data_IF_282959627272
#
_entry.id   IF_282959627272
#
_cell.length_a   1.000
_cell.length_b   1.000
_cell.length_c   1.000
_cell.angle_alpha   90.00
_cell.angle_beta   90.00
_cell.angle_gamma   90.00
#
_symmetry.space_group_name_H-M   'P 1'
#
loop_
_entity.id
_entity.type
_entity.pdbx_description
1 polymer ?
#
# COMPACT_ATOMS: atom_id res chain seq x y z
N UNK A 1 -13.52 7.25 31.93
CA UNK A 1 -12.68 8.49 31.75
C UNK A 1 -11.63 8.04 30.88
N UNK A 2 -10.87 6.67 31.44
CA UNK A 2 -9.42 6.66 30.39
C UNK A 2 -9.95 5.44 29.26
N UNK A 3 -11.25 4.59 29.52
CA UNK A 3 -11.47 4.18 28.23
C UNK A 3 -12.04 4.40 27.50
N UNK A 4 -12.90 5.85 27.63
CA UNK A 4 -13.48 7.00 26.65
C UNK A 4 -12.44 7.62 25.78
N UNK A 5 -11.43 7.91 26.34
CA UNK A 5 -10.36 8.46 25.55
C UNK A 5 -9.64 8.14 24.62
N UNK A 6 -9.31 6.55 25.68
CA UNK A 6 -8.67 5.30 24.35
C UNK A 6 -9.41 5.21 22.90
N UNK A 7 -11.08 4.84 23.39
CA UNK A 7 -11.57 4.80 22.31
C UNK A 7 -11.98 6.17 21.04
N UNK A 8 -11.84 7.31 21.85
CA UNK A 8 -12.20 8.60 20.52
C UNK A 8 -10.43 8.40 19.89
N UNK A 9 -9.26 8.13 20.64
CA UNK A 9 -8.05 8.14 19.65
C UNK A 9 -8.51 7.23 18.80
N UNK A 10 -8.83 5.78 19.30
CA UNK A 10 -9.12 4.93 18.22
C UNK A 10 -9.98 5.32 17.04
N UNK A 11 -11.03 6.15 17.13
CA UNK A 11 -12.07 6.36 16.25
C UNK A 11 -11.35 7.72 15.65
N UNK A 12 -10.19 8.12 16.15
CA UNK A 12 -9.47 9.52 15.51
C UNK A 12 -8.66 9.17 14.56
N UNK A 13 -8.22 7.81 14.34
CA UNK A 13 -6.96 7.22 13.80
C UNK A 13 -8.13 6.47 12.60
N UNK A 14 -9.06 5.82 13.17
CA UNK A 14 -10.00 5.36 12.08
C UNK A 14 -10.57 6.41 10.78
N UNK A 15 -10.58 7.33 11.43
CA UNK A 15 -11.45 8.60 10.60
C UNK A 15 -10.24 8.73 9.35
N UNK A 16 -8.93 8.73 9.64
CA UNK A 16 -8.32 9.28 9.20
C UNK A 16 -7.58 7.95 8.09
N UNK A 17 -7.85 6.57 7.61
CA UNK A 17 -8.01 5.52 7.31
C UNK A 17 -7.24 4.15 7.46
N UNK A 18 -6.79 4.52 9.43
CA UNK A 18 -6.34 3.44 10.06
C UNK A 18 -7.07 2.32 10.34
N UNK A 19 -6.90 1.52 9.48
CA UNK A 19 -7.99 0.01 9.90
C UNK A 19 -7.29 -0.96 10.65
N UNK A 20 -5.66 -0.55 10.33
CA UNK A 20 -4.99 -1.93 11.68
C UNK A 20 -5.28 -1.55 12.89
N UNK A 21 -6.11 -2.70 13.79
CA UNK A 21 -6.47 -2.17 15.40
C UNK A 21 -4.77 -2.26 16.35
N UNK A 22 -3.67 -3.30 15.63
CA UNK A 22 -2.19 -2.96 16.23
C UNK A 22 -1.59 -1.91 16.00
N UNK A 23 -1.85 -1.08 15.11
CA UNK A 23 -0.88 0.25 14.43
C UNK A 23 -2.08 1.36 15.13
N UNK A 24 -3.12 1.03 15.46
CA UNK A 24 -4.02 2.51 16.08
C UNK A 24 -3.85 2.23 17.50
N UNK A 25 -3.65 0.95 18.37
CA UNK A 25 -3.22 0.96 19.55
C UNK A 25 -1.56 1.58 19.76
N UNK A 26 -0.72 1.40 19.14
CA UNK A 26 0.56 1.83 18.79
C UNK A 26 0.42 3.57 19.06
N UNK A 27 0.06 4.15 17.87
CA UNK A 27 -0.06 5.29 17.57
C UNK A 27 -1.08 6.26 19.41
N UNK A 28 -2.10 5.49 19.72
CA UNK A 28 -2.31 5.90 20.62
C UNK A 28 -1.32 5.68 21.93
N UNK A 29 -0.87 5.17 22.23
CA UNK A 29 -0.19 4.63 23.77
C UNK A 29 1.11 5.81 23.38
N UNK A 30 1.59 6.02 21.68
CA UNK A 30 2.78 7.26 21.69
C UNK A 30 1.84 8.72 22.34
N UNK A 31 0.64 8.96 21.62
CA UNK A 31 -0.23 10.26 22.05
C UNK A 31 -0.56 10.17 23.34
N UNK A 32 -0.39 9.10 24.14
CA UNK A 32 -0.52 9.44 25.70
C UNK A 32 0.24 9.67 26.32
N UNK A 33 1.55 9.07 25.60
CA UNK A 33 2.90 9.62 26.61
C UNK A 33 3.03 10.91 26.00
N UNK A 34 3.01 11.84 24.91
CA UNK A 34 3.25 12.94 24.36
C UNK A 34 2.86 14.25 25.62
N UNK A 35 1.53 14.04 26.08
CA UNK A 35 0.79 14.56 26.93
C UNK A 35 1.53 14.78 28.17
N UNK A 36 1.83 13.37 28.17
CA UNK A 36 2.80 13.03 29.96
C UNK A 36 4.09 14.05 29.86
N UNK A 37 4.70 14.09 28.71
CA UNK A 37 5.92 14.99 28.68
C UNK A 37 6.26 16.01 28.40
N UNK A 38 4.92 16.87 28.12
CA UNK A 38 4.48 18.42 27.73
C UNK A 38 5.02 19.24 28.74
N UNK A 39 5.99 20.44 29.05
CA UNK A 39 6.28 20.76 30.15
C UNK A 39 4.77 21.88 30.15
N UNK A 40 4.21 21.98 31.26
CA UNK A 40 3.08 22.49 31.46
C UNK A 40 3.42 24.35 31.12
N UNK A 41 4.32 24.99 31.03
CA UNK A 41 4.31 25.96 30.33
C UNK A 41 3.69 26.53 28.93
N UNK A 42 3.18 25.26 28.00
CA UNK A 42 2.55 25.40 26.83
C UNK A 42 0.99 25.54 26.94
N UNK A 43 0.70 25.60 28.23
CA UNK A 43 -0.90 25.49 28.76
C UNK A 43 -1.21 26.71 28.83
N UNK A 44 -0.53 27.48 28.93
CA UNK A 44 -0.64 29.17 29.26
C UNK A 44 -0.63 30.07 27.95
N UNK A 45 -2.02 29.96 27.40
CA UNK A 45 -2.32 31.07 25.91
C UNK A 45 -3.56 30.82 25.44
N UNK A 46 -4.71 30.98 26.09
CA UNK A 46 -6.00 30.77 25.54
C UNK A 46 -6.70 31.76 26.32
N UNK A 47 -6.23 33.03 25.87
CA UNK A 47 -7.70 34.07 26.09
C UNK A 47 -7.64 34.26 24.52
N UNK A 48 -9.18 34.16 24.81
CA UNK A 48 -10.06 35.21 23.59
C UNK A 48 -9.52 35.07 21.59
N UNK A 49 -11.22 34.22 21.42
CA UNK A 49 -10.79 34.72 20.11
C UNK A 49 -10.06 34.74 18.94
N UNK A 50 -10.50 33.65 18.01
CA UNK A 50 -9.68 33.41 16.76
C UNK A 50 -9.43 32.26 16.34
N UNK A 51 -10.29 31.89 15.51
CA UNK A 51 -10.03 30.63 14.27
C UNK A 51 -10.43 29.64 14.41
N UNK A 52 -11.36 29.03 13.98
CA UNK A 52 -12.21 28.22 13.98
C UNK A 52 -11.83 27.24 12.37
N UNK A 53 -10.53 27.02 12.21
CA UNK A 53 -9.90 26.76 11.17
C UNK A 53 -9.72 25.53 11.12
N UNK A 54 -10.34 24.50 9.99
CA UNK A 54 -10.88 22.94 9.55
C UNK A 54 -9.29 22.74 9.89
N UNK A 55 -9.09 21.26 10.32
CA UNK A 55 -7.62 20.92 10.36
C UNK A 55 -7.76 20.26 8.80
N UNK A 56 -6.90 19.99 8.18
CA UNK A 56 -6.68 19.49 7.17
C UNK A 56 -7.34 18.05 7.08
N UNK A 57 -7.81 17.44 6.37
CA UNK A 57 -8.00 15.90 6.33
C UNK A 57 -9.40 15.44 7.32
N UNK A 58 -10.10 16.73 8.44
CA UNK A 58 -10.62 16.50 9.38
C UNK A 58 -12.26 16.45 9.25
N UNK A 59 -13.04 15.93 8.84
CA UNK A 59 -14.44 16.10 8.46
C UNK A 59 -14.86 17.40 9.86
N UNK A 60 -15.49 18.80 9.58
CA UNK A 60 -16.27 19.38 10.20
C UNK A 60 -16.75 19.04 11.51
N UNK A 61 -17.68 17.53 11.16
CA UNK A 61 -17.87 17.20 12.28
C UNK A 61 -17.52 16.58 13.73
N UNK A 62 -16.31 16.71 13.91
CA UNK A 62 -15.29 16.48 15.21
C UNK A 62 -15.65 18.21 15.79
N UNK A 63 -16.49 17.83 16.47
CA UNK A 63 -17.57 19.08 17.50
C UNK A 63 -15.88 19.27 19.19
N UNK A 64 -15.42 20.70 18.37
CA UNK A 64 -14.69 20.70 19.11
C UNK A 64 -15.03 21.11 20.72
N UNK A 65 -15.72 21.05 21.34
CA UNK A 65 -16.43 21.21 22.66
C UNK A 65 -15.87 19.72 23.29
N UNK A 66 -15.23 18.45 22.85
CA UNK A 66 -14.74 17.70 23.71
C UNK A 66 -13.77 17.16 23.44
N UNK A 67 -12.70 17.44 22.71
CA UNK A 67 -11.73 17.15 21.92
C UNK A 67 -10.80 17.15 23.26
N UNK A 68 -9.78 15.56 23.82
CA UNK A 68 -8.72 15.53 24.61
C UNK A 68 -7.77 15.69 24.21
N UNK A 69 -7.09 16.40 25.01
CA UNK A 69 -5.83 17.55 25.15
C UNK A 69 -4.68 16.71 23.89
N UNK A 70 -4.81 14.87 24.68
CA UNK A 70 -3.93 14.41 23.10
C UNK A 70 -4.63 14.30 21.60
N UNK A 71 -5.30 14.38 21.49
CA UNK A 71 -6.05 14.47 19.96
C UNK A 71 -5.86 15.87 19.03
N UNK A 72 -5.49 16.94 20.20
CA UNK A 72 -5.14 18.23 19.84
C UNK A 72 -3.36 18.20 19.49
N UNK A 73 -2.68 17.68 20.39
CA UNK A 73 -1.92 17.50 20.98
C UNK A 73 -1.57 16.88 19.05
N UNK A 74 -1.59 15.74 18.90
CA UNK A 74 -1.45 14.72 17.78
C UNK A 74 -1.74 15.73 16.66
N UNK A 75 -3.10 16.16 16.50
CA UNK A 75 -2.87 16.96 15.42
C UNK A 75 -2.01 18.27 15.38
N UNK A 76 -2.05 18.95 16.19
CA UNK A 76 -0.69 19.70 15.86
C UNK A 76 0.54 19.74 15.30
N UNK A 77 1.22 18.20 16.08
CA UNK A 77 2.18 17.81 15.17
C UNK A 77 2.32 17.01 14.06
N UNK A 78 0.86 16.45 13.88
CA UNK A 78 0.75 16.70 12.03
C UNK A 78 0.40 17.68 11.24
N UNK A 79 0.34 18.40 11.58
CA UNK A 79 0.06 19.73 10.72
C UNK A 79 1.96 20.65 10.58
N UNK A 80 2.26 20.02 11.79
CA UNK A 80 3.92 20.95 12.05
C UNK A 80 4.50 19.64 11.11
N UNK A 81 4.22 18.62 10.71
CA UNK A 81 5.55 17.66 10.18
C UNK A 81 5.01 18.07 8.89
N UNK A 82 3.59 18.17 8.29
CA UNK A 82 3.34 18.56 7.44
C UNK A 82 4.15 19.57 6.58
N UNK A 83 3.94 20.89 7.34
CA UNK A 83 4.02 22.16 6.89
C UNK A 83 5.78 21.92 7.09
N UNK A 84 6.74 21.08 7.69
CA UNK A 84 8.11 20.81 7.76
C UNK A 84 8.23 20.17 6.35
N UNK A 85 7.49 19.45 5.84
CA UNK A 85 7.61 18.76 4.32
C UNK A 85 7.22 19.63 3.07
N UNK A 86 6.75 20.79 3.52
CA UNK A 86 6.29 21.99 2.34
C UNK A 86 5.41 22.28 1.84
N UNK A 87 3.85 21.20 2.84
CA UNK A 87 2.51 21.94 3.03
C UNK A 87 1.79 21.46 1.71
N UNK A 88 2.49 20.64 1.04
CA UNK A 88 1.92 20.41 0.11
C UNK A 88 1.03 19.09 -0.32
N UNK A 89 -0.29 19.28 -1.28
CA UNK A 89 -1.36 17.96 -0.73
C UNK A 89 -0.95 16.62 -1.25
N UNK A 90 0.28 16.07 -1.89
CA UNK A 90 1.03 14.86 -2.38
C UNK A 90 1.47 14.44 -1.24
N UNK A 91 1.71 14.73 -0.03
CA UNK A 91 2.49 13.76 1.04
C UNK A 91 1.58 13.34 1.74
N UNK A 92 1.28 11.97 2.56
CA UNK A 92 0.66 11.31 3.24
C UNK A 92 1.00 11.82 4.97
N UNK A 93 1.30 12.46 5.18
CA UNK A 93 1.71 12.57 6.57
C UNK A 93 1.09 11.99 7.91
N UNK A 94 -0.13 11.42 7.51
CA UNK A 94 -0.62 9.90 8.55
C UNK A 94 0.03 9.02 8.07
N UNK A 95 0.26 8.68 6.79
CA UNK A 95 0.89 7.04 6.76
C UNK A 95 2.61 7.00 7.16
N UNK A 96 3.22 8.52 6.85
CA UNK A 96 3.78 8.27 7.50
C UNK A 96 4.64 8.25 9.09
N UNK A 97 3.53 9.17 9.86
CA UNK A 97 3.39 8.02 11.28
C UNK A 97 2.97 6.99 11.23
N UNK A 98 2.21 6.58 10.78
CA UNK A 98 1.49 5.17 10.64
C UNK A 98 2.63 4.34 10.81
N UNK A 99 3.81 4.12 10.16
CA UNK A 99 4.96 3.23 9.56
C UNK A 99 5.77 3.56 10.55
N UNK A 100 6.11 4.92 11.15
CA UNK A 100 7.24 5.68 11.90
C UNK A 100 6.64 6.52 13.28
N UNK A 101 5.77 5.86 14.21
CA UNK A 101 5.53 6.94 15.48
C UNK A 101 6.30 7.60 16.09
N UNK A 102 7.51 7.47 16.03
CA UNK A 102 8.78 8.27 16.86
C UNK A 102 8.31 9.66 15.90
N UNK A 103 7.93 9.61 14.98
CA UNK A 103 7.72 10.88 14.21
C UNK A 103 7.02 11.81 14.76
N UNK A 104 5.85 11.51 15.44
CA UNK A 104 4.99 12.10 16.62
C UNK A 104 6.06 12.93 17.59
N UNK A 105 7.02 12.60 18.23
CA UNK A 105 7.99 12.61 19.47
C UNK A 105 9.10 13.65 18.79
N UNK A 106 9.55 13.63 17.66
CA UNK A 106 10.39 14.33 17.44
C UNK A 106 10.34 15.80 17.72
N UNK A 107 11.29 16.80 17.37
CA UNK A 107 11.19 17.96 17.40
C UNK A 107 11.17 18.86 15.99
N UNK A 108 9.90 19.31 15.60
CA UNK A 108 9.82 19.64 14.09
C UNK A 108 11.27 20.69 13.58
N UNK A 109 11.95 21.36 14.38
CA UNK A 109 13.25 22.22 14.40
C UNK A 109 14.71 20.90 13.62
N UNK A 110 14.26 19.75 14.57
CA UNK A 110 15.40 18.88 13.95
C UNK A 110 14.39 18.24 12.79
N UNK A 111 13.56 18.05 12.78
CA UNK A 111 13.24 17.58 11.35
C UNK A 111 13.02 18.27 10.11
N UNK A 112 13.21 19.48 10.25
CA UNK A 112 13.55 20.61 8.99
C UNK A 112 14.76 20.52 8.83
N UNK A 113 15.92 20.77 10.00
CA UNK A 113 17.07 20.56 9.72
C UNK A 113 17.53 19.15 8.92
N UNK A 114 17.36 18.09 9.39
CA UNK A 114 17.35 16.77 8.88
C UNK A 114 16.72 16.81 7.15
N UNK A 115 15.79 17.46 7.04
CA UNK A 115 15.37 17.22 5.63
C UNK A 115 16.03 18.38 4.68
N UNK A 116 16.50 19.65 4.98
CA UNK A 116 17.43 20.52 4.60
C UNK A 116 18.67 19.98 4.52
N UNK A 117 19.32 19.25 5.52
CA UNK A 117 20.67 18.54 5.16
C UNK A 117 20.79 17.50 3.75
N UNK A 118 19.16 16.65 3.24
CA UNK A 118 18.70 16.22 2.30
C UNK A 118 18.44 16.47 0.94
N UNK A 119 18.05 17.46 1.28
CA UNK A 119 17.88 18.65 0.00
C UNK A 119 19.49 19.25 -0.21
N UNK A 120 20.17 19.84 0.59
CA UNK A 120 21.65 20.09 0.39
C UNK A 120 22.25 18.85 -0.43
N UNK A 121 22.31 17.97 0.23
CA UNK A 121 22.63 16.62 -0.51
C UNK A 121 22.22 16.16 -2.04
N UNK A 122 21.36 16.23 -2.26
CA UNK A 122 20.66 16.36 -3.27
C UNK A 122 20.44 17.16 -4.71
N UNK A 123 21.05 17.85 -4.24
CA UNK A 123 21.37 18.88 -5.51
C UNK A 123 21.96 19.08 -6.37
N UNK A 124 21.49 18.56 -7.68
CA UNK A 124 21.70 18.11 -9.08
C UNK A 124 21.34 16.91 -9.34
N UNK A 125 20.51 15.72 -8.47
CA UNK A 125 19.99 14.79 -8.89
C UNK A 125 18.79 14.65 -9.32
N UNK A 126 18.02 15.56 -9.47
CA UNK A 126 16.37 15.82 -9.15
C UNK A 126 15.53 15.01 -8.40
N UNK A 127 16.66 14.52 -7.61
CA UNK A 127 15.70 13.94 -6.23
C UNK A 127 14.40 14.79 -5.74
N UNK A 128 12.90 14.08 -5.35
CA UNK A 128 12.24 14.78 -4.67
C UNK A 128 12.58 14.27 -3.37
N UNK A 129 13.13 15.09 -2.49
CA UNK A 129 13.24 14.61 -1.16
C UNK A 129 11.89 14.79 -0.10
N UNK A 130 11.17 15.51 -0.58
CA UNK A 130 10.01 15.30 0.42
C UNK A 130 9.25 13.86 -0.29
N UNK A 131 9.24 13.17 -1.04
CA UNK A 131 8.34 12.17 -1.72
C UNK A 131 9.79 10.86 -1.23
N UNK A 132 11.22 11.39 -0.86
CA UNK A 132 11.91 10.40 -0.74
C UNK A 132 11.63 10.47 1.34
N UNK A 133 11.60 11.55 1.91
CA UNK A 133 11.16 11.21 3.14
C UNK A 133 10.02 10.64 3.32
N UNK A 134 8.90 10.81 2.57
CA UNK A 134 7.68 10.41 2.73
C UNK A 134 7.78 8.41 2.68
N UNK A 135 8.21 8.24 1.62
CA UNK A 135 8.86 6.88 1.35
C UNK A 135 9.53 6.05 2.23
N UNK A 136 10.84 6.47 3.28
CA UNK A 136 11.01 6.14 4.48
C UNK A 136 11.27 7.37 5.28
N UNK A 137 10.17 6.87 6.37
CA UNK A 137 10.15 8.47 7.24
C UNK A 137 10.90 7.98 8.65
N UNK A 138 11.59 7.02 8.87
CA UNK A 138 12.88 7.02 9.48
C UNK A 138 14.28 8.02 9.06
N UNK A 139 14.05 7.70 7.82
CA UNK A 139 15.65 9.29 7.27
C UNK A 139 15.47 10.25 7.93
N UNK A 140 13.99 10.86 8.53
CA UNK A 140 14.47 12.31 9.42
C UNK A 140 14.30 11.97 10.38
N UNK A 141 14.77 11.29 11.30
CA UNK A 141 15.09 10.48 12.73
C UNK A 141 16.34 9.94 12.67
N UNK A 142 17.10 9.80 11.38
CA UNK A 142 18.36 9.35 11.81
C UNK A 142 19.32 10.28 12.21
N UNK A 143 19.94 9.84 13.52
CA UNK A 143 20.89 10.46 13.99
C UNK A 143 22.06 11.19 13.05
N UNK A 144 22.60 12.16 13.08
CA UNK A 144 23.31 12.81 12.39
C UNK A 144 22.85 13.72 10.92
N UNK A 145 23.20 15.14 11.43
CA UNK A 145 22.79 16.26 10.26
C UNK A 145 23.11 17.32 11.24
N UNK A 146 24.82 17.12 11.45
CA UNK A 146 25.51 18.86 11.99
C UNK A 146 25.80 18.43 10.61
N UNK A 147 26.42 19.45 9.39
CA UNK A 147 26.90 19.64 8.18
C UNK A 147 28.19 18.63 7.75
N UNK A 148 28.42 17.81 8.56
CA UNK A 148 29.66 17.78 8.53
C UNK A 148 29.91 15.90 7.86
N UNK A 149 28.65 15.34 7.81
CA UNK A 149 28.77 14.54 6.36
C UNK A 149 27.68 14.42 4.86
N UNK A 150 27.83 15.40 4.12
CA UNK A 150 26.60 15.31 3.07
C UNK A 150 27.55 14.59 1.67
N UNK A 151 28.70 13.59 1.98
CA UNK A 151 29.16 12.72 1.24
C UNK A 151 28.72 11.42 1.20
N UNK A 152 28.01 10.94 2.83
CA UNK A 152 28.22 9.68 2.79
C UNK A 152 26.36 9.99 2.77
N UNK A 153 25.63 11.39 2.90
CA UNK A 153 24.15 11.32 2.64
C UNK A 153 24.14 11.47 1.11
N UNK A 154 24.90 12.02 0.58
CA UNK A 154 25.09 11.85 -0.99
C UNK A 154 24.89 10.57 -1.57
N UNK A 155 25.56 9.46 -0.91
CA UNK A 155 26.24 8.22 -1.59
C UNK A 155 24.37 7.49 -0.93
N UNK A 156 24.10 7.71 0.14
CA UNK A 156 22.89 7.32 0.51
C UNK A 156 21.64 7.64 0.16
N UNK A 157 21.41 8.98 -0.67
CA UNK A 157 20.54 9.26 -1.92
C UNK A 157 20.65 8.81 -3.12
N UNK A 158 21.96 8.59 -3.46
CA UNK A 158 22.63 8.53 -5.08
C UNK A 158 21.84 6.61 -5.31
N UNK A 159 22.34 5.95 -3.83
CA UNK A 159 21.59 4.08 -4.03
C UNK A 159 19.53 4.18 -3.89
N UNK A 160 19.16 5.49 -4.02
CA UNK A 160 17.95 5.95 -3.92
C UNK A 160 17.15 6.12 -5.30
N UNK A 161 18.30 7.11 -5.72
CA UNK A 161 18.14 7.68 -7.39
C UNK A 161 18.26 6.24 -8.22
N UNK A 162 18.72 5.01 -8.20
CA UNK A 162 18.65 3.47 -8.79
C UNK A 162 17.81 2.57 -8.61
N UNK A 163 17.05 2.67 -7.28
CA UNK A 163 15.60 1.84 -6.73
C UNK A 163 14.78 1.86 -5.62
N UNK A 164 14.34 3.14 -5.29
CA UNK A 164 12.70 3.15 -4.44
C UNK A 164 11.42 3.58 -5.13
N UNK A 165 11.18 2.98 -6.78
CA UNK A 165 10.17 3.51 -6.37
C UNK A 165 8.86 2.30 -5.52
N UNK A 166 8.82 2.73 -4.14
CA UNK A 166 7.52 2.59 -3.41
C UNK A 166 7.01 0.95 -2.83
N UNK A 167 8.32 0.62 -1.91
CA UNK A 167 7.46 -0.41 -1.17
C UNK A 167 8.64 -0.74 -0.51
N UNK A 168 8.14 -0.56 1.25
CA UNK A 168 8.42 -1.12 2.34
C UNK A 168 9.42 -2.28 2.01
N UNK A 169 10.48 -2.73 2.31
CA UNK A 169 10.30 -4.41 2.34
C UNK A 169 10.11 -5.24 3.22
N UNK A 170 9.21 -4.70 4.14
CA UNK A 170 8.60 -5.32 5.05
C UNK A 170 7.03 -5.77 4.58
N UNK A 171 6.33 -3.90 4.48
CA UNK A 171 5.51 -3.94 3.35
C UNK A 171 5.25 -5.03 2.08
N UNK A 172 6.00 -4.94 1.74
CA UNK A 172 6.61 -6.00 0.33
C UNK A 172 5.53 -7.40 0.67
N UNK A 173 6.91 -7.60 1.64
CA UNK A 173 7.20 -9.06 2.55
C UNK A 173 5.31 -9.36 2.75
N UNK A 174 4.45 -8.42 3.71
CA UNK A 174 3.35 -8.88 3.90
C UNK A 174 2.27 -9.25 2.72
N UNK A 175 2.49 -8.11 1.64
CA UNK A 175 1.52 -7.98 0.66
C UNK A 175 1.97 -9.58 -0.08
N UNK A 176 3.32 -10.17 -0.34
CA UNK A 176 3.35 -11.17 -0.92
C UNK A 176 3.20 -12.18 0.25
N UNK A 177 3.00 -12.56 1.37
CA UNK A 177 2.27 -13.11 2.05
C UNK A 177 0.71 -13.68 1.87
N UNK A 178 0.22 -12.56 2.16
CA UNK A 178 -1.21 -12.58 1.76
C UNK A 178 -1.78 -12.63 -0.11
N UNK A 179 -0.17 -12.40 -0.75
CA UNK A 179 -0.49 -13.09 -1.89
C UNK A 179 -0.78 -14.75 -1.94
N UNK A 180 0.72 -15.39 -1.09
CA UNK A 180 0.16 -16.86 -1.03
C UNK A 180 -0.91 -16.96 -0.33
N UNK A 181 -1.30 -16.31 0.77
CA UNK A 181 -2.10 -17.08 1.45
C UNK A 181 -3.69 -16.99 0.26
N UNK A 182 -3.64 -16.15 -0.61
CA UNK A 182 -4.40 -16.15 -1.71
C UNK A 182 -4.42 -17.21 -2.46
N UNK A 183 -2.93 -17.39 -2.98
CA UNK A 183 -2.76 -18.39 -3.95
C UNK A 183 -3.30 -20.36 -3.05
N UNK A 184 -3.02 -20.15 -1.57
CA UNK A 184 -3.55 -21.09 -0.84
C UNK A 184 -5.13 -21.75 -1.24
N UNK A 185 -5.80 -20.49 -0.79
CA UNK A 185 -7.64 -20.68 -1.18
C UNK A 185 -8.13 -21.19 -2.15
N UNK A 186 -7.46 -20.26 -3.36
CA UNK A 186 -8.10 -19.96 -4.58
C UNK A 186 -7.01 -20.55 -5.67
N UNK A 187 -5.67 -20.90 -5.34
CA UNK A 187 -5.29 -21.88 -6.54
C UNK A 187 -4.44 -21.72 -7.27
N UNK A 188 -4.88 -19.58 -7.66
CA UNK A 188 -4.06 -18.66 -7.89
C UNK A 188 -3.47 -17.58 -7.97
N UNK A 189 -3.05 -16.78 -7.82
CA UNK A 189 -2.24 -15.46 -7.68
C UNK A 189 -3.23 -14.42 -8.56
N UNK A 190 -4.69 -14.79 -9.36
CA UNK A 190 -5.41 -13.76 -10.00
C UNK A 190 -6.41 -12.97 -9.23
N UNK A 191 -5.81 -11.87 -8.47
CA UNK A 191 -6.42 -10.60 -7.41
C UNK A 191 -6.98 -9.91 -8.44
N UNK A 192 -8.24 -9.77 -7.75
CA UNK A 192 -9.08 -8.73 -8.40
C UNK A 192 -10.00 -9.20 -9.60
N UNK A 193 -9.70 -10.32 -9.87
CA UNK A 193 -10.99 -11.01 -10.93
C UNK A 193 -12.10 -11.46 -10.38
N UNK A 194 -12.36 -11.87 -8.75
CA UNK A 194 -13.46 -12.33 -8.39
C UNK A 194 -14.28 -11.16 -7.35
N UNK A 195 -15.90 -11.55 -7.38
CA UNK A 195 -16.26 -10.69 -6.46
C UNK A 195 -16.16 -11.02 -5.37
N UNK A 196 -15.57 -9.78 -4.15
CA UNK A 196 -15.47 -10.34 -3.11
C UNK A 196 -13.84 -10.50 -2.64
N UNK A 197 -12.68 -10.05 -3.82
CA UNK A 197 -11.62 -10.19 -3.94
C UNK A 197 -11.17 -9.03 -2.64
N UNK A 198 -10.06 -8.70 -2.17
CA UNK A 198 -9.03 -7.60 -1.89
C UNK A 198 -8.50 -6.66 -2.49
N UNK A 199 -9.26 -5.64 -2.52
CA UNK A 199 -9.30 -4.40 -3.19
C UNK A 199 -7.59 -3.76 -3.15
N UNK A 200 -6.84 -3.81 -2.47
CA UNK A 200 -5.65 -3.13 -1.45
C UNK A 200 -4.56 -4.21 -2.18
N UNK A 201 -4.48 -5.40 -2.19
CA UNK A 201 -3.99 -6.88 -3.12
C UNK A 201 -4.18 -6.65 -4.07
N UNK A 202 -5.61 -6.37 -5.05
CA UNK A 202 -5.50 -6.49 -6.32
C UNK A 202 -4.77 -5.08 -6.87
N UNK A 203 -4.60 -4.10 -6.20
CA UNK A 203 -4.14 -2.59 -6.74
C UNK A 203 -2.94 -2.76 -6.40
N UNK A 204 -2.29 -3.62 -5.73
CA UNK A 204 -0.95 -4.14 -5.45
C UNK A 204 -0.20 -4.91 -6.57
N UNK A 205 -0.91 -5.78 -6.68
CA UNK A 205 -1.09 -7.05 -7.89
C UNK A 205 0.00 -6.29 -9.33
N UNK A 206 -1.49 -5.26 -9.83
CA UNK A 206 -1.45 -4.09 -10.68
C UNK A 206 -0.46 -3.70 -10.63
N UNK A 207 0.20 -3.39 -9.47
CA UNK A 207 1.92 -2.10 -9.14
C UNK A 207 3.04 -2.92 -9.60
N UNK A 208 2.84 -4.28 -9.55
CA UNK A 208 4.23 -5.11 -9.59
C UNK A 208 3.86 -5.26 -10.84
N UNK A 209 3.03 -5.92 -11.94
CA UNK A 209 2.66 -5.78 -13.40
C UNK A 209 3.39 -4.34 -13.73
N UNK A 210 3.21 -3.53 -13.38
CA UNK A 210 3.24 -2.07 -14.36
C UNK A 210 4.93 -1.96 -13.93
N UNK A 211 5.34 -1.47 -12.47
CA UNK A 211 6.72 -2.02 -12.55
C UNK A 211 7.38 -3.33 -13.40
N UNK A 212 7.01 -4.19 -13.51
CA UNK A 212 7.23 -4.90 -14.45
C UNK A 212 7.80 -4.44 -15.83
N UNK A 213 6.84 -4.06 -16.30
CA UNK A 213 7.23 -3.60 -17.56
C UNK A 213 7.44 -2.25 -17.83
N UNK A 214 7.99 -1.61 -16.93
CA UNK A 214 8.86 -0.76 -17.01
C UNK A 214 10.11 -0.75 -16.73
N UNK A 215 10.55 -1.77 -16.19
CA UNK A 215 11.87 -2.66 -16.21
C UNK A 215 12.18 -2.10 -14.19
N UNK A 216 11.20 -1.58 -13.84
CA UNK A 216 11.78 -1.02 -12.04
C UNK A 216 11.13 -2.08 -11.08
N UNK A 217 11.13 -3.02 -11.18
CA UNK A 217 10.75 -3.79 -10.17
C UNK A 217 12.12 -4.52 -10.07
N UNK A 218 12.57 -4.99 -8.78
CA UNK A 218 14.26 -5.15 -8.35
C UNK A 218 13.89 -7.04 -8.37
N UNK A 219 14.94 -7.97 -9.16
CA UNK A 219 14.97 -9.22 -9.25
C UNK A 219 14.34 -9.55 -8.33
N UNK A 220 14.92 -9.66 -6.95
CA UNK A 220 14.60 -10.40 -6.09
C UNK A 220 13.19 -10.96 -5.74
N UNK A 221 12.48 -9.63 -5.95
CA UNK A 221 10.89 -9.25 -5.99
C UNK A 221 10.40 -10.10 -7.30
N UNK A 222 10.90 -9.82 -8.06
CA UNK A 222 10.48 -10.67 -9.65
C UNK A 222 10.70 -12.01 -9.52
N UNK A 223 11.84 -12.20 -8.56
CA UNK A 223 11.78 -14.06 -8.21
C UNK A 223 10.97 -14.87 -7.54
N UNK A 224 10.34 -13.94 -6.38
CA UNK A 224 9.90 -14.14 -5.35
C UNK A 224 8.51 -13.94 -5.84
N UNK A 225 7.91 -13.52 -6.57
CA UNK A 225 6.91 -13.95 -7.65
C UNK A 225 6.33 -14.80 -8.68
N UNK A 226 7.55 -14.69 -8.84
CA UNK A 226 7.55 -16.23 -10.27
C UNK A 226 7.53 -17.25 -9.25
N UNK A 227 8.64 -17.47 -8.30
CA UNK A 227 8.35 -18.89 -7.30
C UNK A 227 6.45 -18.89 -6.78
N UNK A 228 5.89 -18.25 -6.48
CA UNK A 228 4.74 -18.10 -6.34
C UNK A 228 3.66 -18.52 -7.68
N UNK A 229 4.08 -18.47 -8.70
CA UNK A 229 3.33 -18.79 -9.97
C UNK A 229 2.82 -17.16 -10.40
N UNK A 230 3.00 -15.85 -10.25
CA UNK A 230 2.04 -14.95 -10.14
C UNK A 230 2.69 -14.59 -11.33
N UNK A 231 1.07 -14.74 -12.49
CA UNK A 231 1.08 -14.40 -14.04
C UNK A 231 1.46 -12.53 -14.05
N UNK A 232 2.44 -11.88 -14.52
CA UNK A 232 2.65 -10.92 -14.90
C UNK A 232 2.45 -9.77 -15.59
N UNK A 233 1.34 -11.01 -17.03
CA UNK A 233 0.61 -10.11 -17.84
C UNK A 233 -0.55 -10.84 -17.34
N UNK A 234 -1.44 -9.28 -17.23
CA UNK A 234 -2.72 -9.54 -16.64
C UNK A 234 -4.02 -9.84 -17.93
N UNK A 235 -4.22 -10.33 -19.12
CA UNK A 235 -4.76 -11.18 -20.20
C UNK A 235 -4.24 -12.45 -19.70
N UNK A 236 -3.19 -13.35 -19.56
CA UNK A 236 -2.74 -13.90 -19.27
C UNK A 236 -3.42 -14.68 -18.04
N UNK A 237 -2.89 -13.79 -16.99
CA UNK A 237 -3.59 -13.99 -15.69
C UNK A 237 -5.10 -14.16 -15.09
N UNK A 238 -5.50 -13.42 -15.96
CA UNK A 238 -7.11 -14.17 -16.64
C UNK A 238 -7.65 -14.95 -16.75
N UNK A 239 -6.87 -15.66 -18.55
CA UNK A 239 -7.21 -16.57 -19.03
C UNK A 239 -6.75 -17.57 -18.33
N UNK A 240 -5.85 -17.96 -17.24
CA UNK A 240 -5.59 -19.22 -16.78
C UNK A 240 -6.37 -19.37 -15.19
N UNK A 241 -6.87 -17.67 -14.87
CA UNK A 241 -8.03 -18.41 -13.55
C UNK A 241 -9.28 -18.94 -14.44
N UNK A 242 -9.92 -18.48 -15.58
CA UNK A 242 -10.57 -19.53 -16.16
C UNK A 242 -10.40 -20.90 -16.54
N UNK A 243 -8.98 -21.11 -17.20
CA UNK A 243 -8.69 -22.20 -17.02
C UNK A 243 -8.27 -23.26 -16.14
N UNK A 244 -8.22 -22.81 -14.46
CA UNK A 244 -8.03 -23.74 -13.44
C UNK A 244 -9.64 -24.00 -12.93
N UNK A 245 -10.60 -22.59 -12.85
CA UNK A 245 -11.80 -22.99 -12.43
C UNK A 245 -12.53 -24.20 -13.26
N UNK A 246 -11.79 -23.81 -14.56
CA UNK A 246 -12.38 -25.51 -15.41
C UNK A 246 -11.71 -26.75 -14.95
N UNK A 247 -10.84 -26.75 -14.69
CA UNK A 247 -9.57 -28.01 -14.48
C UNK A 247 -10.41 -28.55 -13.15
N UNK A 248 -10.50 -27.21 -12.26
CA UNK A 248 -11.50 -27.75 -11.03
C UNK A 248 -12.76 -28.38 -10.91
N UNK A 249 -13.16 -27.74 -11.91
CA UNK A 249 -14.99 -28.24 -12.23
C UNK A 249 -14.36 -29.67 -12.76
N UNK A 250 -13.80 -30.11 -13.64
CA UNK A 250 -13.44 -31.36 -14.26
C UNK A 250 -12.79 -32.18 -12.78
N UNK A 251 -12.04 -31.94 -11.83
CA UNK A 251 -11.39 -32.65 -10.84
C UNK A 251 -12.95 -32.93 -10.02
N UNK A 252 -13.74 -31.97 -9.69
CA UNK A 252 -15.00 -32.74 -9.16
C UNK A 252 -16.05 -33.37 -10.04
N UNK A 253 -16.22 -33.50 -10.94
CA UNK A 253 -17.16 -33.70 -11.98
C UNK A 253 -17.05 -34.80 -12.75
N UNK A 254 -15.93 -35.21 -12.99
CA UNK A 254 -14.90 -36.16 -14.09
C UNK A 254 -14.86 -35.92 -15.40
N UNK A 255 -16.03 -34.41 -15.56
CA UNK A 255 -15.62 -34.30 -17.24
C UNK A 255 -15.65 -32.42 -17.04
N UNK A 256 -14.84 -31.80 -18.18
CA UNK A 256 -14.59 -30.63 -18.47
C UNK A 256 -16.15 -29.62 -19.33
N UNK A 257 -16.99 -30.61 -18.78
CA UNK A 257 -18.62 -29.73 -19.60
C UNK A 257 -18.86 -28.83 -18.05
N UNK A 258 -18.48 -27.60 -18.22
CA UNK A 258 -19.23 -26.81 -17.49
C UNK A 258 -20.63 -26.41 -17.23
N UNK A 259 -21.02 -26.43 -16.36
CA UNK A 259 -22.64 -26.18 -16.02
C UNK A 259 -23.31 -24.55 -15.36
N UNK A 260 -21.97 -23.51 -16.03
CA UNK A 260 -22.11 -22.16 -15.17
C UNK A 260 -21.82 -21.56 -16.67
N UNK A 261 -23.12 -20.68 -16.56
CA UNK A 261 -23.09 -19.64 -18.10
C UNK A 261 -21.71 -19.10 -18.50
N UNK A 262 -21.13 -18.43 -17.48
CA UNK A 262 -20.00 -18.09 -17.97
C UNK A 262 -19.00 -18.95 -18.20
N UNK A 263 -18.60 -19.65 -17.75
CA UNK A 263 -17.62 -20.93 -18.03
C UNK A 263 -18.06 -21.72 -19.32
N UNK A 264 -19.22 -21.84 -19.22
CA UNK A 264 -20.01 -22.63 -20.86
C UNK A 264 -19.43 -21.62 -21.99
N UNK A 265 -19.79 -19.85 -22.06
CA UNK A 265 -19.00 -19.31 -23.10
C UNK A 265 -17.72 -18.76 -23.12
N UNK A 266 -16.94 -19.15 -21.82
CA UNK A 266 -15.61 -18.76 -21.86
C UNK A 266 -14.88 -19.82 -22.73
N UNK A 267 -15.53 -21.82 -22.67
CA UNK A 267 -14.97 -22.46 -23.95
C UNK A 267 -15.60 -22.52 -25.08
N UNK A 268 -16.51 -21.85 -25.04
CA UNK A 268 -16.79 -21.07 -26.84
C UNK A 268 -16.06 -20.30 -27.04
N UNK A 269 -15.39 -19.20 -26.47
CA UNK A 269 -14.54 -18.33 -27.60
C UNK A 269 -13.35 -19.13 -27.13
N UNK A 270 -12.99 -20.33 -26.57
CA UNK A 270 -12.01 -21.23 -26.46
C UNK A 270 -12.24 -22.00 -28.14
N UNK A 271 -13.08 -22.32 -28.00
CA UNK A 271 -13.00 -23.20 -29.39
C UNK A 271 -13.30 -22.28 -31.01
N UNK A 272 -14.03 -21.22 -30.75
CA UNK A 272 -13.49 -20.83 -32.21
C UNK A 272 -12.21 -19.94 -31.89
N UNK A 273 -11.55 -19.43 -31.12
CA UNK A 273 -10.05 -19.17 -31.07
C UNK A 273 -9.06 -19.98 -31.71
N UNK A 274 -9.51 -21.82 -31.31
CA UNK A 274 -9.02 -22.98 -31.85
C UNK A 274 -8.89 -23.09 -33.06
N UNK A 275 -10.20 -22.81 -33.85
CA UNK A 275 -10.98 -22.77 -34.90
C UNK A 275 -10.05 -22.09 -36.31
N UNK A 276 -9.95 -20.63 -35.08
CA UNK A 276 -9.50 -19.41 -36.26
C UNK A 276 -7.80 -19.41 -36.16
N UNK A 277 -7.28 -20.51 -35.15
CA UNK A 277 -5.77 -20.45 -35.35
C UNK A 277 -5.19 -18.95 -34.50
N UNK A 278 -5.86 -18.57 -33.63
CA UNK A 278 -5.99 -17.39 -32.86
C UNK A 278 -4.96 -17.50 -31.37
N UNK A 279 -4.99 -18.86 -31.01
CA UNK A 279 -4.96 -19.39 -29.73
C UNK A 279 -3.33 -19.44 -29.56
N UNK A 280 -2.80 -19.48 -28.42
CA UNK A 280 -1.36 -19.62 -28.69
C UNK A 280 -0.97 -21.04 -27.87
N UNK A 281 -0.12 -21.43 -28.33
CA UNK A 281 0.07 -22.97 -28.17
C UNK A 281 0.47 -23.53 -26.59
N UNK A 282 0.45 -22.73 -25.86
CA UNK A 282 0.50 -22.76 -24.33
C UNK A 282 -0.27 -22.69 -23.99
N UNK A 283 -1.50 -22.20 -24.37
CA UNK A 283 -3.06 -22.22 -24.11
C UNK A 283 -3.73 -23.41 -24.46
N UNK A 284 -3.42 -23.77 -25.90
CA UNK A 284 -3.95 -25.32 -26.04
C UNK A 284 -3.59 -26.57 -25.30
N UNK A 285 -1.90 -26.44 -25.40
CA UNK A 285 -0.96 -27.40 -24.33
C UNK A 285 -2.01 -27.52 -22.92
N UNK A 286 -2.68 -26.67 -22.34
CA UNK A 286 -3.10 -26.44 -21.28
C UNK A 286 -4.51 -27.43 -21.35
N UNK A 287 -5.24 -26.39 -22.22
CA UNK A 287 -6.96 -27.57 -21.97
C UNK A 287 -6.81 -28.87 -22.90
N UNK A 288 -6.12 -29.20 -23.82
CA UNK A 288 -5.35 -30.34 -23.59
C UNK A 288 -4.66 -31.55 -22.43
N UNK A 289 -4.22 -30.39 -22.11
CA UNK A 289 -3.80 -31.57 -20.77
C UNK A 289 -4.66 -32.01 -19.47
N UNK A 290 -6.05 -31.00 -19.80
CA UNK A 290 -7.89 -31.61 -19.26
C UNK A 290 -8.30 -32.62 -20.30
N UNK A 291 -7.60 -32.34 -21.17
CA UNK A 291 -8.70 -33.36 -22.49
C UNK A 291 -10.43 -32.51 -22.74
N UNK A 292 -9.72 -31.39 -22.78
CA UNK A 292 -10.40 -30.45 -23.27
C UNK A 292 -11.53 -30.92 -24.43
N UNK A 293 -12.50 -30.82 -24.79
CA UNK A 293 -13.55 -31.59 -25.96
C UNK A 293 -13.63 -30.27 -27.02
N UNK A 294 -12.78 -30.48 -27.65
CA UNK A 294 -12.71 -28.76 -29.15
C UNK A 294 -14.14 -29.59 -30.49
N UNK A 295 -14.55 -30.62 -29.89
CA UNK A 295 -15.62 -30.80 -30.99
C UNK A 295 -17.19 -30.34 -30.38
N UNK A 296 -17.64 -30.02 -29.25
CA UNK A 296 -18.47 -30.03 -28.30
C UNK A 296 -19.14 -29.14 -28.81
N UNK A 297 -20.95 -28.84 -28.93
CA UNK A 297 -21.49 -28.37 -30.17
C UNK A 297 -21.57 -26.73 -29.14
N UNK A 298 -21.86 -25.28 -29.75
CA UNK A 298 -21.85 -24.20 -29.59
C UNK A 298 -23.37 -23.91 -29.33
N UNK A 299 -23.54 -23.32 -28.30
CA UNK A 299 -24.83 -23.59 -28.01
C UNK A 299 -25.47 -22.03 -28.95
N UNK A 300 -24.96 -21.42 -29.43
CA UNK A 300 -25.43 -20.55 -30.39
C UNK A 300 -25.76 -21.09 -32.21
N UNK A 301 -25.41 -22.77 -32.17
CA UNK A 301 -25.97 -23.19 -33.83
C UNK A 301 -27.04 -24.00 -33.47
#
# INVERSE_FOLDING_TARGET
MAESRERLLENYWEARGVFDPQQRQQLVSVAQSLVASAPAEATMGIDGEGGGGALPGVPTTWDIYSASPEVMEVSRRLVALHAVLGGGDDIDTVWMVVREPRLLAADPSELMRRLMAMRLASVGSGLDVAKVAEAQPSLLLAPGAVWDDLEALKEQLASWEHGVASDTDPEWAARLEQLRSYHRANGDCSVGCREGDDRELARWATKQRTQRSRGELPSEKEEALQALGFEFDEDEAEWLRWFLDLARFKELRGHASPMTIYLINWCSVQRVAHRCRALSARREGLLDSIGFDWAGADPLS
#
